data_IF_663843202508
#
_entry.id   IF_663843202508
#
_cell.length_a   1.000
_cell.length_b   1.000
_cell.length_c   1.000
_cell.angle_alpha   90.00
_cell.angle_beta   90.00
_cell.angle_gamma   90.00
#
_symmetry.space_group_name_H-M   'P 1'
#
loop_
_entity.id
_entity.type
_entity.pdbx_description
1 polymer ?
#
# COMPACT_ATOMS: atom_id res chain seq x y z
N UNK A 1 -16.64 4.08 0.29
CA UNK A 1 -15.52 4.31 0.71
C UNK A 1 -15.92 5.67 0.82
N UNK A 2 -15.37 5.79 2.01
CA UNK A 2 -15.43 7.58 2.42
C UNK A 2 -14.16 8.01 2.38
N UNK A 3 -13.64 8.35 1.64
CA UNK A 3 -12.22 8.98 1.33
C UNK A 3 -12.08 10.00 1.98
N UNK A 4 -13.28 10.81 2.27
CA UNK A 4 -12.73 12.11 3.65
C UNK A 4 -12.26 10.77 5.01
N UNK A 5 -13.09 10.47 5.56
CA UNK A 5 -12.98 9.53 6.57
C UNK A 5 -11.23 8.90 6.53
N UNK A 6 -11.36 8.10 5.43
CA UNK A 6 -9.52 7.62 5.37
C UNK A 6 -8.66 8.34 5.59
N UNK A 7 -9.18 9.63 4.50
CA UNK A 7 -7.75 10.73 5.03
C UNK A 7 -7.34 11.61 6.51
N UNK A 8 -8.96 11.69 6.97
CA UNK A 8 -8.84 12.29 8.22
C UNK A 8 -8.46 11.17 9.34
N UNK A 9 -8.23 9.92 9.49
CA UNK A 9 -8.03 8.62 9.71
C UNK A 9 -6.78 8.49 9.75
N UNK A 10 -5.75 8.84 8.31
CA UNK A 10 -4.61 8.98 8.30
C UNK A 10 -3.73 9.85 8.90
N UNK A 11 -4.51 11.27 8.73
CA UNK A 11 -4.46 12.08 9.40
C UNK A 11 -3.76 12.32 11.13
N UNK A 12 -4.85 11.69 11.48
CA UNK A 12 -4.58 11.30 13.00
C UNK A 12 -4.36 10.28 13.48
N UNK A 13 -2.77 9.54 12.24
CA UNK A 13 -1.84 8.61 12.53
C UNK A 13 -2.76 6.83 12.64
N UNK A 14 -4.05 7.12 12.76
CA UNK A 14 -4.98 5.95 12.92
C UNK A 14 -4.86 5.20 11.69
N UNK A 15 -3.55 4.50 11.58
CA UNK A 15 -3.12 3.68 10.57
C UNK A 15 -3.78 2.35 10.42
N UNK A 16 -4.25 1.63 9.23
CA UNK A 16 -4.75 0.56 9.40
C UNK A 16 -3.29 -0.44 8.35
N UNK A 17 -3.12 -1.51 8.78
CA UNK A 17 -2.45 -1.93 8.47
C UNK A 17 -2.32 -2.53 6.69
N UNK A 18 -3.29 -2.45 6.42
CA UNK A 18 -4.22 -3.05 4.90
C UNK A 18 -5.04 -1.96 4.15
N UNK A 19 -4.97 -1.29 3.01
CA UNK A 19 -5.97 -0.44 2.05
C UNK A 19 -6.36 -0.90 0.81
N UNK A 20 -7.46 -1.67 0.48
CA UNK A 20 -7.85 -1.79 -1.20
C UNK A 20 -8.74 -0.53 -1.49
N UNK A 21 -7.97 0.16 -1.97
CA UNK A 21 -8.10 1.10 -2.71
C UNK A 21 -9.06 0.81 -3.99
N UNK A 22 -10.44 0.95 -4.22
CA UNK A 22 -10.97 0.77 -5.72
C UNK A 22 -12.33 1.36 -5.49
N UNK A 23 -12.69 1.61 -7.15
CA UNK A 23 -13.65 2.10 -7.23
C UNK A 23 -13.98 2.59 -8.86
N UNK A 24 -15.03 3.72 -9.03
CA UNK A 24 -15.33 3.78 -10.43
C UNK A 24 -14.87 5.47 -10.57
N UNK A 25 -14.50 5.53 -9.43
CA UNK A 25 -13.92 7.35 -9.56
C UNK A 25 -12.63 7.58 -9.16
N UNK A 26 -11.37 7.46 -9.88
CA UNK A 26 -10.07 7.19 -9.70
C UNK A 26 -10.11 8.32 -9.36
N UNK A 27 -10.64 9.36 -9.51
CA UNK A 27 -10.06 10.31 -8.04
C UNK A 27 -9.75 10.30 -7.09
N UNK A 28 -11.14 9.81 -5.78
CA UNK A 28 -10.59 9.25 -4.58
C UNK A 28 -9.46 8.34 -4.12
N UNK A 29 -9.06 7.29 -5.63
CA UNK A 29 -7.89 6.34 -5.25
C UNK A 29 -6.78 7.05 -4.79
N UNK A 30 -6.75 7.72 -6.09
CA UNK A 30 -5.34 9.11 -6.54
C UNK A 30 -5.47 9.91 -5.06
N UNK A 31 -6.09 10.42 -5.02
CA UNK A 31 -6.34 11.09 -3.79
C UNK A 31 -5.38 10.56 -2.41
N UNK A 32 -6.21 9.18 -2.20
CA UNK A 32 -5.89 8.59 -0.80
C UNK A 32 -4.47 7.75 -0.84
N UNK A 33 -3.75 7.39 -2.29
CA UNK A 33 -2.65 6.87 -2.46
C UNK A 33 -1.69 8.41 -2.11
N UNK A 34 -1.93 9.11 -2.86
CA UNK A 34 -1.21 10.16 -2.68
C UNK A 34 -0.70 10.68 -1.73
N UNK A 35 -1.96 10.63 -0.71
CA UNK A 35 -1.85 11.21 0.61
C UNK A 35 -0.89 10.41 1.60
N UNK A 36 -0.97 8.84 1.27
CA UNK A 36 -0.33 7.87 1.96
C UNK A 36 1.31 8.09 1.68
N UNK A 37 1.46 8.21 0.15
CA UNK A 37 2.74 8.52 -0.51
C UNK A 37 3.34 9.80 0.19
N UNK A 38 2.74 10.70 0.74
CA UNK A 38 3.42 11.82 0.75
C UNK A 38 3.53 12.09 2.19
N UNK A 39 2.66 11.85 2.80
CA UNK A 39 2.84 12.02 4.75
C UNK A 39 3.01 10.77 5.42
N UNK A 40 2.64 9.50 5.19
CA UNK A 40 2.91 8.61 6.07
C UNK A 40 4.32 8.33 6.66
N UNK A 41 4.98 8.77 5.87
CA UNK A 41 6.73 8.79 6.17
C UNK A 41 7.31 10.12 5.86
N UNK A 42 8.31 10.86 6.96
CA UNK A 42 8.95 11.39 6.72
C UNK A 42 9.62 11.31 5.42
N UNK A 43 10.45 12.51 4.77
CA UNK A 43 10.90 12.52 4.04
C UNK A 43 12.26 11.80 3.58
N UNK A 44 13.14 12.13 4.87
CA UNK A 44 13.85 11.21 4.65
C UNK A 44 14.46 9.74 4.90
N UNK A 45 12.97 9.21 5.20
CA UNK A 45 13.14 8.23 5.39
C UNK A 45 12.32 7.40 4.10
N UNK A 46 11.83 7.93 3.10
CA UNK A 46 10.77 7.61 2.10
C UNK A 46 11.73 6.87 1.04
N UNK A 47 13.18 7.03 1.05
CA UNK A 47 13.82 6.71 0.17
C UNK A 47 14.37 4.89 0.59
N UNK A 48 13.89 4.44 1.84
CA UNK A 48 14.59 3.16 2.75
C UNK A 48 13.13 2.44 2.94
N UNK A 49 12.09 3.37 3.14
CA UNK A 49 10.83 2.58 3.68
C UNK A 49 9.64 2.67 2.87
N UNK A 50 9.83 3.50 1.76
CA UNK A 50 8.62 3.16 1.03
C UNK A 50 9.05 2.33 -0.21
N UNK A 51 7.73 1.57 -1.11
CA UNK A 51 8.11 1.56 -2.27
C UNK A 51 7.31 1.34 -3.08
N UNK A 52 7.23 1.63 -4.33
CA UNK A 52 5.83 1.62 -5.12
C UNK A 52 6.23 0.59 -6.10
N UNK A 53 4.93 -0.30 -5.86
CA UNK A 53 5.43 -1.34 -7.24
C UNK A 53 4.82 -1.06 -7.93
N UNK A 54 4.51 -1.59 -9.47
CA UNK A 54 3.09 -1.61 -10.67
C UNK A 54 2.70 -2.84 -10.71
N UNK A 55 1.63 -3.34 -11.04
CA UNK A 55 1.03 -4.24 -10.82
C UNK A 55 1.27 -5.28 -12.27
N UNK A 56 1.40 -4.30 -13.27
CA UNK A 56 2.08 -5.29 -14.34
C UNK A 56 3.25 -5.82 -14.49
N UNK A 57 3.96 -5.07 -13.50
CA UNK A 57 5.63 -5.41 -13.56
C UNK A 57 6.15 -5.83 -12.39
N UNK A 58 5.35 -6.63 -11.55
CA UNK A 58 4.99 -7.07 -10.12
C UNK A 58 4.91 -8.41 -10.14
N UNK A 59 5.06 -9.29 -8.65
CA UNK A 59 3.79 -10.37 -8.62
C UNK A 59 4.22 -10.54 -7.16
N UNK A 60 3.03 -11.54 -6.61
CA UNK A 60 2.92 -11.73 -5.13
C UNK A 60 4.37 -12.15 -4.52
N UNK A 61 5.12 -12.77 -4.90
CA UNK A 61 6.10 -13.31 -3.82
C UNK A 61 7.30 -11.72 -3.82
N UNK A 62 7.13 -10.77 -4.87
CA UNK A 62 7.93 -9.75 -4.59
C UNK A 62 7.33 -9.06 -4.05
N UNK A 63 5.85 -8.68 -3.57
CA UNK A 63 4.71 -7.81 -3.21
C UNK A 63 5.02 -8.39 -1.26
N UNK A 64 5.17 -9.25 -1.64
CA UNK A 64 4.84 -10.12 0.07
C UNK A 64 6.10 -9.73 0.68
N UNK A 65 7.46 -10.19 0.07
CA UNK A 65 8.68 -10.37 0.62
C UNK A 65 8.86 -8.29 0.28
N UNK A 66 8.26 -7.64 0.00
CA UNK A 66 8.78 -6.08 0.37
C UNK A 66 7.91 -5.99 1.52
N UNK A 67 6.64 -6.46 1.17
CA UNK A 67 5.71 -5.95 2.51
C UNK A 67 6.06 -6.51 3.87
N UNK A 68 6.99 -7.51 4.22
CA UNK A 68 7.69 -8.40 5.40
C UNK A 68 8.74 -7.75 5.84
N UNK A 69 9.21 -6.65 4.93
CA UNK A 69 10.98 -6.10 5.37
C UNK A 69 10.08 -5.33 6.79
N UNK A 70 11.18 -5.17 7.65
CA UNK A 70 11.35 -4.55 8.78
C UNK A 70 11.46 -2.67 8.47
N UNK A 71 10.37 -1.68 8.62
CA UNK A 71 11.49 -0.42 8.49
C UNK A 71 13.04 -0.52 8.95
N UNK A 72 13.77 0.47 7.89
CA UNK A 72 14.79 0.67 8.47
C UNK A 72 15.29 2.16 9.39
N UNK A 73 14.46 3.11 9.01
CA UNK A 73 14.74 4.18 9.51
C UNK A 73 13.21 4.71 10.12
N UNK A 74 12.21 4.99 9.36
CA UNK A 74 11.12 5.37 10.16
C UNK A 74 10.13 3.80 10.94
N UNK A 75 9.05 4.42 11.18
CA UNK A 75 8.29 3.33 12.26
C UNK A 75 7.27 2.31 11.42
N UNK A 76 7.33 2.58 9.68
CA UNK A 76 6.55 1.71 9.14
C UNK A 76 7.16 1.88 7.72
N UNK A 77 6.71 0.37 7.35
CA UNK A 77 7.08 -0.11 5.97
C UNK A 77 5.67 0.33 5.24
N UNK A 78 5.66 1.36 3.97
CA UNK A 78 4.50 1.78 3.19
C UNK A 78 4.88 1.09 1.97
N UNK A 79 4.38 0.14 1.24
CA UNK A 79 4.60 -0.20 0.12
C UNK A 79 2.97 -0.55 -0.79
N UNK A 80 3.12 0.63 -1.98
CA UNK A 80 2.23 1.01 -2.55
C UNK A 80 1.61 0.31 -3.92
N UNK A 81 1.37 -0.55 -4.34
CA UNK A 81 0.82 -0.89 -5.36
C UNK A 81 0.17 -0.47 -6.72
N UNK A 82 0.69 0.56 -7.32
CA UNK A 82 -0.32 0.57 -8.59
C UNK A 82 -0.66 -0.05 -9.67
N UNK A 83 -1.79 0.31 -10.08
CA UNK A 83 -2.60 -0.34 -10.98
C UNK A 83 -2.94 -1.87 -10.70
N UNK A 84 -3.41 -2.24 -9.37
CA UNK A 84 -3.27 -3.30 -8.76
C UNK A 84 -4.15 -4.36 -9.67
N UNK A 85 -5.02 -3.92 -10.31
CA UNK A 85 -5.96 -4.78 -10.87
C UNK A 85 -5.26 -5.75 -12.18
N UNK A 86 -3.92 -5.23 -12.34
CA UNK A 86 -2.73 -5.76 -13.63
C UNK A 86 -1.99 -6.97 -12.86
N UNK A 87 -2.07 -7.15 -11.64
CA UNK A 87 -1.66 -8.15 -11.13
C UNK A 87 -1.92 -9.55 -11.76
N UNK A 88 -1.04 -10.75 -11.17
CA UNK A 88 -1.77 -11.72 -12.22
C UNK A 88 -2.24 -12.63 -11.01
N UNK A 89 -3.44 -12.25 -10.93
CA UNK A 89 -4.69 -12.66 -9.86
C UNK A 89 -5.08 -14.19 -10.22
N UNK A 90 -4.72 -14.52 -11.12
CA UNK A 90 -4.86 -16.09 -11.15
C UNK A 90 -3.87 -17.06 -11.15
N UNK A 91 -4.13 -17.99 -9.75
CA UNK A 91 -3.46 -19.16 -9.87
C UNK A 91 -1.81 -18.93 -8.88
N UNK A 92 -1.44 -18.15 -8.13
CA UNK A 92 -0.56 -17.41 -6.62
C UNK A 92 -1.04 -16.49 -6.18
N UNK A 93 -2.36 -16.04 -5.86
CA UNK A 93 -3.08 -14.93 -4.79
C UNK A 93 -2.92 -15.90 -3.21
N UNK A 94 -3.13 -16.75 -3.22
CA UNK A 94 -2.89 -17.47 -2.23
C UNK A 94 -1.82 -17.27 -1.14
N UNK A 95 -0.32 -16.85 -1.60
CA UNK A 95 0.81 -15.88 -1.04
C UNK A 95 0.09 -14.48 -0.28
N UNK A 96 -0.72 -14.10 -0.93
CA UNK A 96 -1.00 -12.54 -0.52
C UNK A 96 -1.76 -13.03 0.37
N UNK A 97 -3.17 -13.78 0.16
CA UNK A 97 -3.84 -13.83 1.09
C UNK A 97 -3.42 -14.12 2.80
N UNK A 98 -2.73 -14.87 2.63
CA UNK A 98 -2.30 -15.56 3.34
C UNK A 98 -1.30 -14.27 4.90
N UNK A 99 -1.03 -13.57 3.50
CA UNK A 99 0.03 -12.27 4.34
C UNK A 99 -1.76 -11.85 4.78
N UNK A 100 -2.13 -11.47 4.20
CA UNK A 100 -3.50 -10.27 4.69
C UNK A 100 -4.54 -10.67 5.78
N UNK A 101 -4.12 -12.01 6.06
CA UNK A 101 -4.81 -12.79 7.42
C UNK A 101 -4.29 -12.58 8.77
N UNK A 102 -2.84 -12.05 8.64
CA UNK A 102 -1.89 -11.57 9.55
C UNK A 102 -1.10 -10.64 9.21
N UNK A 103 -0.94 -9.79 8.86
CA UNK A 103 -0.58 -8.55 7.61
C UNK A 103 0.58 -7.77 9.08
#
# INVERSE_FOLDING_TARGET
MDANKIIADIKNRKLLPVYLLHGEEPYYIDLISDYIEEHVLEEAHKGFDQTILYGKDTDFVTLVNAAKRYPMLGEYQVIIVKEAQNLKWKGDDDLLLAYLENP
#
